data_IF_991571174989
#
_entry.id   IF_991571174989
#
_cell.length_a   1.000
_cell.length_b   1.000
_cell.length_c   1.000
_cell.angle_alpha   90.00
_cell.angle_beta   90.00
_cell.angle_gamma   90.00
#
_symmetry.space_group_name_H-M   'P 1'
#
loop_
_entity.id
_entity.type
_entity.pdbx_description
1 polymer ?
#
# COMPACT_ATOMS: atom_id res chain seq x y z
N UNK A 1 -15.41 -18.67 -14.82
CA UNK A 1 -14.73 -18.74 -13.50
C UNK A 1 -13.95 -17.66 -13.16
N UNK A 2 -14.00 -16.19 -12.77
CA UNK A 2 -13.09 -15.17 -12.97
C UNK A 2 -11.81 -15.58 -12.05
N UNK A 3 -11.24 -15.55 -12.51
CA UNK A 3 -10.14 -15.72 -11.73
C UNK A 3 -9.51 -14.45 -11.39
N UNK A 4 -9.87 -13.76 -10.24
CA UNK A 4 -9.28 -12.91 -9.90
C UNK A 4 -7.33 -12.99 -9.36
N UNK A 5 -6.67 -12.58 -10.33
CA UNK A 5 -5.20 -11.98 -10.09
C UNK A 5 -4.82 -12.51 -9.16
N UNK A 6 -3.58 -13.07 -8.60
CA UNK A 6 -3.07 -13.06 -7.78
C UNK A 6 -2.80 -11.35 -7.01
N UNK A 7 -3.21 -11.51 -5.25
CA UNK A 7 -2.92 -10.36 -5.06
C UNK A 7 -1.43 -10.13 -4.65
N UNK A 8 -0.74 -8.83 -5.17
CA UNK A 8 0.65 -8.52 -4.90
C UNK A 8 0.69 -8.28 -3.31
N UNK A 9 1.51 -8.83 -3.10
CA UNK A 9 2.09 -8.97 -1.65
C UNK A 9 3.13 -8.64 -1.02
N UNK A 10 3.27 -7.22 0.25
CA UNK A 10 4.07 -6.42 0.73
C UNK A 10 5.33 -7.23 1.08
N UNK A 11 5.08 -9.17 1.89
CA UNK A 11 6.07 -9.76 2.11
C UNK A 11 7.05 -10.42 1.37
N UNK A 12 6.73 -10.34 -0.28
CA UNK A 12 7.32 -10.52 -1.14
C UNK A 12 8.38 -9.40 -2.20
N UNK A 13 8.12 -7.89 -1.36
CA UNK A 13 8.85 -7.20 -2.03
C UNK A 13 10.25 -7.61 -1.12
N UNK A 14 11.69 -6.84 -2.14
CA UNK A 14 12.94 -7.43 -1.28
C UNK A 14 13.33 -6.71 0.07
N UNK A 15 13.51 -7.41 0.81
CA UNK A 15 14.21 -7.33 2.46
C UNK A 15 13.07 -7.40 2.95
N UNK A 16 11.66 -6.93 2.61
CA UNK A 16 10.48 -6.97 3.55
C UNK A 16 10.08 -8.27 4.50
N UNK A 17 10.20 -10.05 3.40
CA UNK A 17 10.23 -10.93 4.62
C UNK A 17 11.63 -11.11 5.63
N UNK A 18 12.90 -10.62 5.19
CA UNK A 18 13.97 -10.17 6.37
C UNK A 18 13.46 -9.94 7.46
N UNK A 19 12.63 -8.75 7.21
CA UNK A 19 12.50 -7.80 8.46
C UNK A 19 11.39 -8.42 9.25
N UNK A 20 10.37 -8.98 8.51
CA UNK A 20 9.38 -9.92 9.36
C UNK A 20 10.02 -10.68 10.19
N UNK A 21 10.69 -11.63 9.76
CA UNK A 21 11.59 -12.83 10.44
C UNK A 21 11.86 -11.90 11.51
N UNK A 22 13.21 -10.83 11.55
CA UNK A 22 13.36 -10.75 12.90
C UNK A 22 12.21 -10.27 13.52
N UNK A 23 11.63 -9.57 13.08
CA UNK A 23 10.00 -9.21 14.10
C UNK A 23 8.97 -10.05 15.28
N UNK A 24 9.60 -11.41 13.99
CA UNK A 24 8.89 -12.27 14.81
C UNK A 24 10.03 -13.14 15.35
N UNK A 25 11.58 -12.61 15.64
CA UNK A 25 12.06 -12.98 16.75
C UNK A 25 12.16 -11.94 17.95
N UNK A 26 11.98 -10.75 17.56
CA UNK A 26 12.28 -9.49 18.40
C UNK A 26 10.75 -8.42 18.43
N UNK A 27 10.20 -8.97 19.13
CA UNK A 27 8.79 -7.75 19.28
C UNK A 27 8.89 -6.40 18.92
N UNK A 28 9.69 -6.18 19.80
CA UNK A 28 10.42 -4.60 20.04
C UNK A 28 10.60 -4.23 18.40
N UNK A 29 11.03 -4.90 17.94
CA UNK A 29 11.51 -4.72 15.95
C UNK A 29 10.26 -4.24 15.28
N UNK A 30 9.38 -4.73 15.42
CA UNK A 30 7.67 -3.87 14.43
C UNK A 30 7.36 -2.87 15.10
N UNK A 31 8.01 -2.31 16.24
CA UNK A 31 7.27 -0.92 16.97
C UNK A 31 7.89 0.12 15.89
N UNK A 32 7.12 1.20 15.99
CA UNK A 32 7.96 2.37 14.94
C UNK A 32 9.19 2.72 15.69
N UNK A 33 9.47 3.29 16.87
CA UNK A 33 10.88 3.32 17.59
C UNK A 33 12.05 2.70 17.37
N UNK A 34 11.79 1.39 16.22
CA UNK A 34 12.90 0.37 16.07
C UNK A 34 13.38 0.82 14.72
N UNK A 35 12.90 1.91 13.82
CA UNK A 35 13.46 2.52 12.86
C UNK A 35 14.82 3.33 13.20
N UNK A 36 14.74 3.85 14.34
CA UNK A 36 15.96 4.31 15.02
C UNK A 36 17.22 3.76 14.99
N UNK A 37 16.79 2.36 15.80
CA UNK A 37 17.92 1.83 15.74
C UNK A 37 18.41 0.86 15.42
N UNK A 38 17.72 0.41 13.93
CA UNK A 38 17.56 -0.41 12.77
C UNK A 38 17.87 0.56 11.57
N UNK A 39 18.56 1.03 11.00
CA UNK A 39 18.61 2.00 9.68
C UNK A 39 17.98 0.92 8.12
N UNK A 40 18.62 -0.60 8.52
CA UNK A 40 18.10 -1.13 7.33
C UNK A 40 16.29 -1.37 7.14
N UNK A 41 15.46 -0.96 8.08
CA UNK A 41 14.14 -0.59 8.02
C UNK A 41 14.14 0.51 6.91
N UNK A 42 14.51 1.55 6.91
CA UNK A 42 14.36 2.92 6.12
C UNK A 42 15.32 2.46 5.21
N UNK A 43 16.17 1.68 4.91
CA UNK A 43 17.00 1.31 3.40
C UNK A 43 15.97 0.58 2.87
N UNK A 44 15.07 -0.41 3.15
CA UNK A 44 14.28 -1.12 2.84
C UNK A 44 12.92 -0.59 2.34
N UNK A 45 12.89 0.52 3.16
CA UNK A 45 11.65 1.38 2.85
C UNK A 45 11.92 2.36 1.44
N UNK A 46 13.12 2.88 1.22
CA UNK A 46 13.74 3.39 0.32
C UNK A 46 13.35 3.06 -0.75
N UNK A 47 14.50 1.70 -1.16
CA UNK A 47 14.45 0.48 -1.83
C UNK A 47 13.39 0.40 -2.37
N UNK A 48 12.43 0.14 -2.08
CA UNK A 48 10.73 -0.32 -2.00
C UNK A 48 9.79 0.92 -2.55
N UNK A 49 9.77 2.28 -2.01
CA UNK A 49 9.04 2.97 -2.34
C UNK A 49 9.72 4.35 -2.81
N UNK A 50 11.17 4.32 -2.87
CA UNK A 50 11.80 5.75 -2.51
C UNK A 50 11.15 6.44 -1.96
N UNK A 51 11.29 6.78 -1.12
CA UNK A 51 10.76 7.09 0.55
C UNK A 51 10.62 6.75 1.99
N UNK A 52 11.48 7.08 2.86
CA UNK A 52 11.13 6.51 4.13
C UNK A 52 10.04 6.42 4.84
N UNK A 53 9.71 5.99 6.19
CA UNK A 53 8.63 6.07 6.89
C UNK A 53 8.28 7.37 7.57
N UNK A 54 9.37 7.97 7.73
CA UNK A 54 9.50 9.24 8.15
C UNK A 54 8.96 10.67 7.62
N UNK A 55 9.62 10.31 5.73
CA UNK A 55 9.37 11.20 4.97
C UNK A 55 7.71 10.99 4.52
N UNK A 56 7.52 9.87 4.58
CA UNK A 56 5.91 9.63 4.46
C UNK A 56 4.65 10.56 5.29
N UNK A 57 5.61 10.40 6.48
CA UNK A 57 4.94 11.08 8.03
C UNK A 57 4.44 12.56 7.45
N UNK A 58 5.34 13.03 7.21
CA UNK A 58 5.59 14.32 6.87
C UNK A 58 5.00 15.09 5.47
N UNK A 59 5.21 13.92 4.56
CA UNK A 59 4.20 14.07 3.05
C UNK A 59 2.51 15.14 3.49
N UNK A 60 2.45 16.04 2.54
CA UNK A 60 1.13 16.42 2.71
C UNK A 60 0.39 15.67 2.13
N UNK A 61 -0.80 15.86 2.84
CA UNK A 61 -2.38 15.01 1.97
C UNK A 61 -2.97 15.70 1.84
N UNK A 62 -3.78 14.88 0.64
CA UNK A 62 -5.07 16.07 -0.18
C UNK A 62 -5.87 15.77 0.69
N UNK A 63 -6.64 16.98 0.67
CA UNK A 63 -7.71 17.45 1.54
C UNK A 63 -9.04 15.82 1.85
N UNK A 64 -9.20 15.53 1.05
CA UNK A 64 -10.36 14.39 0.99
C UNK A 64 -9.22 12.26 1.78
N UNK A 65 -7.99 13.22 2.27
CA UNK A 65 -7.62 11.78 2.91
C UNK A 65 -8.82 11.12 3.48
N UNK A 66 -8.25 9.70 4.02
CA UNK A 66 -9.85 8.92 4.98
C UNK A 66 -9.03 8.58 5.92
N UNK A 67 -7.37 9.04 6.00
CA UNK A 67 -6.51 8.60 6.83
C UNK A 67 -6.36 6.98 7.06
N UNK A 68 -6.63 5.90 6.38
CA UNK A 68 -6.99 4.42 6.24
C UNK A 68 -5.02 3.73 7.09
N UNK A 69 -4.09 4.49 6.78
CA UNK A 69 -3.06 4.05 7.72
C UNK A 69 -3.24 4.16 8.96
N UNK A 70 -4.16 4.50 9.71
CA UNK A 70 -4.52 4.97 11.14
C UNK A 70 -5.40 3.57 11.50
N UNK A 71 -6.54 3.26 10.53
CA UNK A 71 -7.49 2.15 10.62
C UNK A 71 -6.71 0.93 11.67
N UNK A 72 -7.44 0.54 12.93
CA UNK A 72 -6.85 -0.80 13.48
C UNK A 72 -6.37 -1.67 11.94
N UNK A 73 -5.45 -2.71 12.78
CA UNK A 73 -4.55 -3.61 11.54
C UNK A 73 -5.92 -4.23 11.16
N UNK A 74 -6.66 -4.97 11.39
CA UNK A 74 -7.33 -5.85 10.55
C UNK A 74 -8.39 -5.11 9.72
N UNK A 75 -8.62 -3.78 9.74
CA UNK A 75 -9.60 -3.04 8.97
C UNK A 75 -8.28 -2.29 7.83
N UNK A 76 -7.06 -2.73 8.11
CA UNK A 76 -5.68 -1.83 7.53
C UNK A 76 -5.65 -3.30 6.19
N UNK A 77 -6.14 -4.48 6.75
CA UNK A 77 -5.52 -5.54 5.82
C UNK A 77 -6.94 -5.51 4.97
N UNK A 78 -8.06 -5.75 5.20
CA UNK A 78 -9.31 -5.84 4.05
C UNK A 78 -8.84 -4.28 3.26
N UNK A 79 -8.53 -2.70 3.74
CA UNK A 79 -8.40 -1.43 3.44
C UNK A 79 -7.42 -2.16 1.86
N UNK A 80 -6.45 -2.91 2.38
CA UNK A 80 -5.50 -2.85 1.01
C UNK A 80 -5.30 -4.19 0.08
N UNK A 81 -6.97 -4.88 0.41
CA UNK A 81 -6.59 -6.04 -0.11
C UNK A 81 -8.00 -5.66 -1.33
N UNK A 82 -8.79 -4.69 -1.11
CA UNK A 82 -9.34 -3.50 -1.66
C UNK A 82 -8.83 -3.06 -2.92
N UNK A 83 -7.26 -3.02 -2.65
CA UNK A 83 -6.58 -2.13 -3.62
C UNK A 83 -5.70 -2.90 -4.92
N UNK A 84 -6.14 -4.25 -4.11
CA UNK A 84 -4.85 -5.15 -4.93
C UNK A 84 -3.72 -5.62 -4.31
N UNK A 85 -3.79 -5.05 -3.00
CA UNK A 85 -2.48 -5.42 -2.19
C UNK A 85 -2.35 -6.65 -1.00
N UNK A 86 -1.94 -7.54 -0.25
CA UNK A 86 -1.64 -8.29 0.63
C UNK A 86 -1.06 -7.89 1.44
N UNK A 87 -1.73 -7.62 2.73
CA UNK A 87 -0.49 -7.17 3.84
C UNK A 87 -0.29 -8.57 4.99
N UNK A 88 0.00 -9.75 4.86
CA UNK A 88 -0.02 -10.49 5.45
C UNK A 88 0.11 -11.45 5.16
N UNK A 89 0.59 -12.54 5.96
CA UNK A 89 2.00 -13.61 5.81
C UNK A 89 1.09 -15.03 5.19
N UNK A 90 2.01 -15.81 5.32
CA UNK A 90 1.42 -17.15 5.12
C UNK A 90 -0.10 -18.00 5.40
N UNK A 91 -0.02 -17.55 6.35
CA UNK A 91 -1.13 -17.81 7.65
C UNK A 91 -2.27 -16.50 7.35
N UNK A 92 -2.43 -15.81 6.43
CA UNK A 92 -2.87 -14.80 6.68
C UNK A 92 -3.24 -14.14 7.79
N UNK A 93 -1.79 -13.94 8.64
CA UNK A 93 -1.64 -13.17 9.63
C UNK A 93 -1.22 -11.69 9.08
N UNK A 94 -1.64 -10.24 9.62
CA UNK A 94 -1.23 -8.97 9.21
C UNK A 94 0.40 -9.48 9.68
N UNK A 95 0.72 -8.69 8.91
CA UNK A 95 2.50 -8.26 8.73
C UNK A 95 3.10 -7.44 10.40
N UNK A 96 3.98 -8.01 10.95
CA UNK A 96 4.17 -7.12 12.07
C UNK A 96 4.90 -5.72 11.84
N UNK A 97 5.36 -6.33 10.59
CA UNK A 97 6.61 -4.83 10.50
C UNK A 97 5.44 -4.06 9.13
N UNK A 98 3.90 -4.28 8.82
CA UNK A 98 2.91 -3.59 8.44
C UNK A 98 3.10 -1.71 9.12
N UNK A 99 3.31 -1.43 10.33
CA UNK A 99 3.33 -0.26 10.59
C UNK A 99 4.78 0.12 10.65
N UNK A 100 5.58 -0.46 9.69
CA UNK A 100 7.12 0.35 9.06
C UNK A 100 6.89 1.23 7.68
N UNK A 101 5.88 0.38 6.80
CA UNK A 101 5.68 0.41 5.38
C UNK A 101 3.72 0.82 5.39
N UNK A 102 3.07 0.94 5.88
CA UNK A 102 1.77 1.09 5.78
C UNK A 102 1.58 2.95 5.00
N UNK A 103 2.17 3.32 5.96
CA UNK A 103 2.14 5.16 4.85
C UNK A 103 2.64 5.23 3.52
N UNK A 104 3.83 4.53 3.27
CA UNK A 104 4.71 4.55 2.18
C UNK A 104 3.77 3.82 0.98
N UNK A 105 3.05 2.77 1.28
CA UNK A 105 2.36 1.94 0.41
C UNK A 105 1.16 2.45 0.16
N UNK A 106 0.39 3.46 1.55
CA UNK A 106 -1.06 4.51 0.72
C UNK A 106 -0.44 5.25 -0.15
N UNK A 107 0.37 5.94 -0.04
CA UNK A 107 1.23 7.22 -0.51
C UNK A 107 1.36 6.80 -1.93
N UNK A 108 2.05 5.69 -2.19
CA UNK A 108 2.39 4.97 -3.42
C UNK A 108 1.43 4.47 -4.24
N UNK A 109 0.28 4.08 -3.95
CA UNK A 109 -0.77 3.60 -4.35
C UNK A 109 -1.78 4.42 -5.15
N UNK A 110 -1.65 4.95 -4.19
CA UNK A 110 -3.10 6.59 -4.43
C UNK A 110 -2.24 7.33 -5.46
N UNK A 111 -0.97 7.12 -5.87
CA UNK A 111 -0.24 8.06 -6.61
C UNK A 111 0.22 9.76 -5.83
N UNK A 112 0.32 9.96 -4.69
CA UNK A 112 0.62 10.42 -4.19
C UNK A 112 2.15 11.27 -3.62
N UNK A 113 2.75 10.28 -3.03
CA UNK A 113 4.17 10.01 -3.17
C UNK A 113 4.96 8.79 -3.34
N UNK A 114 6.07 9.13 -3.19
CA UNK A 114 6.77 7.58 -3.70
C UNK A 114 6.37 6.96 -5.23
N UNK A 115 6.80 5.28 -5.20
CA UNK A 115 6.31 4.55 -5.80
C UNK A 115 6.81 3.27 -6.10
N UNK A 116 6.17 2.25 -6.23
CA UNK A 116 5.99 1.06 -6.68
C UNK A 116 6.86 0.41 -7.27
N UNK A 117 7.55 -0.64 -7.23
CA UNK A 117 8.72 -1.58 -8.11
C UNK A 117 7.67 -2.00 -9.47
N UNK A 118 6.39 -2.14 -9.11
CA UNK A 118 5.55 -2.80 -10.43
C UNK A 118 4.73 -1.63 -9.99
N UNK A 119 4.47 -0.88 -11.29
CA UNK A 119 3.60 -0.35 -11.99
C UNK A 119 2.09 -0.76 -11.92
N UNK A 120 1.08 -0.86 -11.63
CA UNK A 120 -0.53 -0.89 -12.13
C UNK A 120 -0.72 -1.08 -13.04
N UNK A 121 -1.30 -2.38 -14.18
CA UNK A 121 -2.15 -2.58 -15.04
C UNK A 121 -3.69 -1.01 -14.83
N UNK A 122 -3.83 -0.43 -14.88
CA UNK A 122 -5.16 0.72 -14.58
C UNK A 122 -6.23 -0.07 -15.25
N UNK A 123 -6.65 -1.29 -14.07
CA UNK A 123 -7.94 -1.51 -14.70
C UNK A 123 -9.44 -0.59 -14.10
N UNK A 124 -8.84 0.83 -13.58
CA UNK A 124 -9.96 1.73 -13.35
C UNK A 124 -10.48 2.17 -14.57
N UNK A 125 -11.78 2.00 -14.80
CA UNK A 125 -12.33 2.78 -16.02
C UNK A 125 -12.29 4.07 -16.16
N UNK A 126 -11.58 4.24 -17.63
CA UNK A 126 -10.97 5.73 -17.74
C UNK A 126 -12.29 6.73 -17.67
N UNK A 127 -11.64 7.84 -16.86
CA UNK A 127 -12.48 8.86 -16.78
C UNK A 127 -13.31 9.37 -17.90
N UNK A 128 -12.61 9.44 -19.41
CA UNK A 128 -12.97 9.39 -20.51
C UNK A 128 -14.02 8.93 -21.00
N UNK A 129 -14.03 6.94 -20.96
CA UNK A 129 -15.87 6.67 -20.65
C UNK A 129 -16.69 6.78 -20.27
N UNK A 130 -16.75 7.35 -19.37
CA UNK A 130 -17.79 8.26 -18.47
C UNK A 130 -18.66 9.09 -19.25
N UNK A 131 -17.24 10.01 -19.64
CA UNK A 131 -18.01 10.91 -20.86
C UNK A 131 -18.59 10.62 -21.93
N UNK A 132 -18.12 10.00 -22.50
CA UNK A 132 -18.52 9.30 -24.03
C UNK A 132 -20.05 8.03 -23.90
N UNK A 133 -19.95 7.76 -22.76
CA UNK A 133 -21.59 6.89 -22.32
C UNK A 133 -22.55 8.57 -22.13
N UNK A 134 -22.59 9.38 -21.41
CA UNK A 134 -23.11 10.28 -21.31
C UNK A 134 -23.09 11.36 -22.53
N UNK A 135 -22.77 11.59 -23.01
CA UNK A 135 -23.00 11.77 -24.73
C UNK A 135 -23.69 11.57 -25.35
N UNK A 136 -23.10 10.21 -25.68
CA UNK A 136 -24.17 9.23 -26.47
C UNK A 136 -25.72 9.13 -26.11
N UNK A 137 -26.32 9.51 -24.74
CA UNK A 137 -27.19 9.50 -24.16
C UNK A 137 -28.23 10.76 -24.61
N UNK A 138 -27.17 11.65 -24.77
CA UNK A 138 -27.49 13.24 -24.75
C UNK A 138 -28.36 13.17 -26.73
N UNK A 139 -27.62 12.42 -27.48
CA UNK A 139 -27.47 12.67 -28.74
C UNK A 139 -28.66 11.72 -29.06
N UNK A 140 -29.33 10.68 -28.21
CA UNK A 140 -30.04 9.56 -28.80
C UNK A 140 -31.90 10.08 -28.16
N UNK A 141 -31.79 11.27 -27.73
CA UNK A 141 -32.67 12.58 -27.29
C UNK A 141 -32.92 13.42 -28.39
N UNK A 142 -32.76 13.60 -29.85
CA UNK A 142 -33.43 14.35 -30.96
C UNK A 142 -34.16 13.52 -31.70
#
# INVERSE_FOLDING_TARGET
MDRTPPLRRLIDLPGVADLEYRALLKREFAEPEARAEHPEIEACSRANFGLTAEEAEDHPRPAAWDKAERLPIPAQVLAFEAEGWDVTDDKRRPLRVLGHFNQQLWLALRGVAGSLPFQPEDDRPDPWGVSLAAEAQRFRKR
#
